data_IF_413559218147
#
_entry.id   IF_413559218147
#
_cell.length_a   1.000
_cell.length_b   1.000
_cell.length_c   1.000
_cell.angle_alpha   90.00
_cell.angle_beta   90.00
_cell.angle_gamma   90.00
#
_symmetry.space_group_name_H-M   'P 1'
#
loop_
_entity.id
_entity.type
_entity.pdbx_description
1 polymer ?
#
# COMPACT_ATOMS: atom_id res chain seq x y z
N UNK A 1 10.81 26.50 -26.06
CA UNK A 1 10.07 26.06 -24.32
C UNK A 1 8.60 25.60 -24.50
N UNK A 2 8.37 24.38 -24.74
CA UNK A 2 6.76 23.79 -24.77
C UNK A 2 6.45 23.77 -23.02
N UNK A 3 5.69 25.11 -22.38
CA UNK A 3 5.58 24.62 -21.46
C UNK A 3 4.41 23.54 -21.20
N UNK A 4 4.86 22.27 -20.61
CA UNK A 4 3.98 21.41 -20.61
C UNK A 4 3.29 21.90 -19.12
N UNK A 5 1.70 21.99 -19.32
CA UNK A 5 1.29 22.63 -18.20
C UNK A 5 0.68 20.99 -17.72
N UNK A 6 1.23 20.71 -16.89
CA UNK A 6 1.11 19.58 -15.93
C UNK A 6 -0.48 19.77 -15.27
N UNK A 7 -1.53 18.78 -15.67
CA UNK A 7 -2.46 19.00 -15.08
C UNK A 7 -2.83 18.88 -13.32
N UNK A 8 -2.57 19.01 -12.92
CA UNK A 8 -2.22 18.93 -11.53
C UNK A 8 -3.25 18.60 -11.26
N UNK A 9 -3.64 17.63 -10.35
CA UNK A 9 -4.89 17.48 -9.77
C UNK A 9 -5.15 17.51 -8.56
N UNK A 10 -6.50 18.27 -8.48
CA UNK A 10 -6.87 18.72 -6.85
C UNK A 10 -6.78 17.48 -6.05
N UNK A 11 -6.40 17.25 -5.07
CA UNK A 11 -6.90 16.64 -3.80
C UNK A 11 -8.28 15.87 -3.61
N UNK A 12 -8.70 15.42 -3.83
CA UNK A 12 -10.37 15.25 -3.57
C UNK A 12 -10.42 14.08 -1.72
N UNK A 13 -11.56 15.01 -1.45
CA UNK A 13 -11.72 13.63 -0.12
C UNK A 13 -12.61 12.66 -0.96
N UNK A 14 -12.44 11.37 -0.08
CA UNK A 14 -12.73 10.01 -0.17
C UNK A 14 -13.93 10.43 -0.10
N UNK A 15 -15.16 10.32 -0.28
CA UNK A 15 -16.42 9.51 -0.86
C UNK A 15 -17.43 10.36 0.41
N UNK A 16 -18.70 9.64 0.39
CA UNK A 16 -19.81 10.07 1.63
C UNK A 16 -19.11 9.17 3.11
N UNK A 17 -19.06 10.24 4.04
CA UNK A 17 -18.86 9.31 4.98
C UNK A 17 -19.95 9.00 5.97
N UNK A 18 -20.02 7.76 7.01
CA UNK A 18 -21.71 7.99 7.16
C UNK A 18 -21.36 7.68 8.85
N UNK A 19 -21.64 8.18 9.48
CA UNK A 19 -21.52 8.44 11.12
C UNK A 19 -22.22 7.12 11.39
N UNK A 20 -21.95 6.29 11.99
CA UNK A 20 -22.48 5.13 12.76
C UNK A 20 -23.39 5.75 13.92
N UNK A 21 -24.97 5.25 14.20
CA UNK A 21 -25.80 5.94 14.92
C UNK A 21 -25.14 5.67 16.27
N UNK A 22 -24.31 6.59 17.15
CA UNK A 22 -24.38 6.00 18.43
C UNK A 22 -25.30 6.98 19.31
N UNK A 23 -26.30 5.98 20.13
CA UNK A 23 -27.22 6.61 20.93
C UNK A 23 -26.12 7.15 22.09
N UNK A 24 -24.93 7.16 22.32
CA UNK A 24 -24.69 7.91 23.14
C UNK A 24 -25.51 8.67 23.72
N UNK A 25 -25.94 8.79 25.16
CA UNK A 25 -26.82 9.69 25.76
C UNK A 25 -25.66 10.35 26.94
N UNK A 26 -25.76 11.66 26.26
CA UNK A 26 -24.99 12.54 27.28
C UNK A 26 -23.42 13.37 26.32
N UNK A 27 -22.65 13.25 25.62
CA UNK A 27 -21.93 13.44 24.59
C UNK A 27 -22.14 15.29 24.51
N UNK A 28 -21.37 15.88 25.12
CA UNK A 28 -21.52 17.48 24.66
C UNK A 28 -21.73 17.76 23.12
N UNK A 29 -22.26 18.18 22.16
CA UNK A 29 -22.00 18.52 20.78
C UNK A 29 -20.77 19.25 20.36
N UNK A 30 -19.94 18.74 19.82
CA UNK A 30 -18.45 19.45 19.27
C UNK A 30 -18.79 20.76 18.75
N UNK A 31 -18.19 21.56 19.21
CA UNK A 31 -18.30 23.12 18.61
C UNK A 31 -17.04 23.39 17.24
N UNK A 32 -17.39 23.03 16.50
CA UNK A 32 -16.41 23.06 15.01
C UNK A 32 -15.68 24.56 15.28
N UNK A 33 -16.16 25.54 15.47
CA UNK A 33 -15.71 27.06 15.22
C UNK A 33 -14.17 27.34 16.07
N UNK A 34 -14.58 26.12 16.99
CA UNK A 34 -13.28 26.71 18.46
C UNK A 34 -11.87 26.45 17.49
N UNK A 35 -11.22 27.24 17.87
CA UNK A 35 -9.55 27.58 17.46
C UNK A 35 -8.80 26.51 18.09
N UNK A 36 -8.35 25.05 17.74
CA UNK A 36 -7.53 24.13 18.44
C UNK A 36 -6.32 24.26 18.54
N UNK A 37 -5.72 25.20 17.70
CA UNK A 37 -4.42 25.44 17.18
C UNK A 37 -4.27 27.09 16.66
N UNK A 38 -3.23 27.12 16.46
CA UNK A 38 -2.36 28.58 16.16
C UNK A 38 -1.10 28.12 15.39
N UNK A 39 -0.91 28.47 13.93
CA UNK A 39 0.83 27.99 13.07
C UNK A 39 0.95 29.46 12.54
N UNK A 40 1.53 29.96 13.28
CA UNK A 40 2.32 31.78 12.91
C UNK A 40 0.86 32.88 12.58
N UNK A 41 -0.05 32.62 13.62
CA UNK A 41 -1.34 33.41 13.60
C UNK A 41 -2.22 32.87 12.85
N UNK A 42 -2.05 31.73 11.80
CA UNK A 42 -3.41 31.40 11.15
C UNK A 42 -3.65 30.06 12.13
N UNK A 43 -4.85 30.47 12.05
CA UNK A 43 -6.00 29.64 13.08
C UNK A 43 -6.20 28.24 12.51
N UNK A 44 -6.42 26.97 13.27
CA UNK A 44 -6.80 25.55 12.93
C UNK A 44 -8.44 25.42 13.80
N UNK A 45 -9.29 25.55 12.97
CA UNK A 45 -10.73 25.40 13.48
C UNK A 45 -10.95 23.69 14.12
N UNK A 46 -11.49 23.73 15.18
CA UNK A 46 -12.16 22.13 15.76
C UNK A 46 -12.66 21.24 14.26
N UNK A 47 -13.50 21.74 13.76
CA UNK A 47 -13.93 21.16 13.01
C UNK A 47 -13.04 20.49 11.79
N UNK A 48 -12.37 21.29 11.36
CA UNK A 48 -11.17 20.92 10.63
C UNK A 48 -10.35 19.76 10.72
N UNK A 49 -9.77 19.77 12.04
CA UNK A 49 -9.16 18.32 12.55
C UNK A 49 -10.11 17.29 13.06
N UNK A 50 -11.49 17.42 13.37
CA UNK A 50 -12.31 16.21 13.44
C UNK A 50 -12.71 15.48 11.97
N UNK A 51 -12.81 16.83 11.41
CA UNK A 51 -12.60 15.90 9.67
C UNK A 51 -11.45 15.25 9.07
N UNK A 52 -10.50 15.64 9.26
CA UNK A 52 -9.24 15.11 9.01
C UNK A 52 -8.48 13.57 10.11
N UNK A 53 -9.06 13.64 11.53
CA UNK A 53 -9.11 12.56 11.95
C UNK A 53 -10.41 11.63 11.71
N UNK A 54 -11.19 12.16 11.94
CA UNK A 54 -12.32 10.73 11.06
C UNK A 54 -12.08 10.59 9.80
N UNK A 55 -11.61 10.82 9.46
CA UNK A 55 -11.15 10.12 7.65
C UNK A 55 -9.96 9.90 8.01
N UNK A 56 -9.26 9.67 8.81
CA UNK A 56 -7.51 8.74 8.88
C UNK A 56 -8.50 7.91 9.91
N UNK A 57 -9.71 7.83 10.78
CA UNK A 57 -10.01 6.95 11.16
C UNK A 57 -11.05 5.81 10.45
N UNK A 58 -12.12 6.24 9.87
CA UNK A 58 -12.48 5.15 8.70
C UNK A 58 -12.00 4.82 7.68
N UNK A 59 -10.57 5.49 7.21
CA UNK A 59 -9.54 4.16 6.33
C UNK A 59 -8.87 3.59 7.10
N UNK A 60 -8.26 3.47 8.43
CA UNK A 60 -7.68 2.74 9.19
C UNK A 60 -9.16 1.55 9.49
N UNK A 61 -9.99 1.76 9.66
CA UNK A 61 -11.63 0.74 10.09
C UNK A 61 -11.87 -0.31 9.05
N UNK A 62 -11.54 0.61 8.09
CA UNK A 62 -12.12 0.21 5.98
C UNK A 62 -10.88 -1.03 5.91
N UNK A 63 -9.43 -0.53 6.04
CA UNK A 63 -8.18 -1.34 5.64
C UNK A 63 -8.53 -2.53 7.00
N UNK A 64 -8.70 -2.74 7.40
CA UNK A 64 -8.56 -3.69 9.35
C UNK A 64 -10.04 -4.64 8.75
N UNK A 65 -10.83 -4.07 8.16
CA UNK A 65 -12.21 -4.99 8.18
C UNK A 65 -11.72 -5.94 7.35
N UNK A 66 -11.21 -5.17 5.78
CA UNK A 66 -10.89 -5.62 4.73
C UNK A 66 -9.39 -7.11 4.59
N UNK A 67 -8.55 -6.29 6.01
CA UNK A 67 -7.72 -7.80 6.40
C UNK A 67 -8.48 -8.97 6.70
N UNK A 68 -9.10 -8.36 7.82
CA UNK A 68 -9.64 -9.29 8.89
C UNK A 68 -10.90 -10.15 8.85
N UNK A 69 -11.20 -10.16 8.16
CA UNK A 69 -12.78 -10.70 7.38
C UNK A 69 -13.76 -10.15 7.76
N UNK A 70 -14.13 -8.79 7.82
CA UNK A 70 -15.34 -8.30 8.28
C UNK A 70 -15.35 -8.09 10.11
N UNK A 71 -14.46 -8.61 10.46
CA UNK A 71 -14.46 -8.06 12.37
C UNK A 71 -14.09 -6.84 12.28
N UNK A 72 -14.86 -5.98 13.48
CA UNK A 72 -14.73 -4.73 13.96
C UNK A 72 -13.66 -4.37 14.16
N UNK A 73 -12.52 -3.47 13.76
CA UNK A 73 -11.71 -2.73 14.69
C UNK A 73 -12.11 -2.38 15.81
N UNK A 74 -11.62 -2.28 16.92
CA UNK A 74 -11.35 -2.38 18.24
C UNK A 74 -10.30 -1.38 18.97
N UNK A 75 -9.75 -0.63 18.81
CA UNK A 75 -8.51 -0.26 19.14
C UNK A 75 -8.55 1.15 19.81
N UNK A 76 -8.99 2.10 19.44
CA UNK A 76 -9.49 3.61 19.52
C UNK A 76 -9.27 3.85 20.84
N UNK A 77 -9.76 2.97 22.27
CA UNK A 77 -10.05 3.10 23.64
C UNK A 77 -8.71 2.39 24.18
N UNK A 78 -8.09 1.27 23.04
CA UNK A 78 -6.83 1.22 24.13
C UNK A 78 -5.62 1.82 23.82
N UNK A 79 -4.75 1.60 25.71
CA UNK A 79 -4.10 2.29 25.68
C UNK A 79 -2.34 2.01 24.71
N UNK A 80 -2.00 3.37 23.89
CA UNK A 80 -0.94 3.23 22.58
C UNK A 80 0.19 3.53 23.58
N UNK A 81 0.70 4.14 24.35
CA UNK A 81 1.54 4.90 25.34
C UNK A 81 1.26 5.05 26.82
N UNK A 82 1.89 5.14 27.53
CA UNK A 82 1.71 5.52 29.09
C UNK A 82 0.78 6.15 29.56
N UNK A 83 -0.45 6.61 29.47
CA UNK A 83 -1.32 7.63 29.68
C UNK A 83 -2.17 8.27 28.71
N UNK A 84 -2.14 7.80 27.13
CA UNK A 84 -2.80 8.02 25.92
C UNK A 84 -3.64 6.41 24.91
N UNK A 85 -4.42 7.00 24.93
CA UNK A 85 -5.13 5.65 23.79
C UNK A 85 -4.53 5.84 22.64
N UNK A 86 -5.03 5.10 21.78
CA UNK A 86 -4.53 5.03 20.36
C UNK A 86 -5.69 6.27 19.30
N UNK A 87 -6.64 6.89 19.57
CA UNK A 87 -7.29 7.44 20.11
C UNK A 87 -6.89 8.86 19.91
N UNK A 88 -6.51 8.97 21.50
CA UNK A 88 -5.87 10.28 21.58
C UNK A 88 -4.29 10.74 21.16
N UNK A 89 -4.10 9.52 20.51
CA UNK A 89 -2.85 9.96 19.50
C UNK A 89 -2.96 9.97 17.98
N UNK A 90 -4.19 9.24 17.59
CA UNK A 90 -4.91 10.00 16.68
C UNK A 90 -4.85 11.52 16.16
N UNK A 91 -6.07 11.66 17.37
CA UNK A 91 -6.42 13.55 17.21
C UNK A 91 -5.22 14.27 17.19
N UNK A 92 -3.76 13.59 18.14
CA UNK A 92 -2.40 14.95 18.23
C UNK A 92 -1.67 14.41 16.67
N UNK A 93 -1.70 13.35 16.27
CA UNK A 93 -1.67 13.26 14.72
C UNK A 93 -1.86 13.73 13.96
N UNK A 94 -3.16 13.62 13.31
CA UNK A 94 -3.88 14.65 12.81
C UNK A 94 -3.95 16.32 12.90
N UNK A 95 -3.93 16.63 14.30
CA UNK A 95 -3.38 18.14 14.22
C UNK A 95 -1.73 18.66 13.94
N UNK A 96 -0.61 17.77 14.54
CA UNK A 96 0.43 17.89 13.51
C UNK A 96 0.70 17.60 12.34
N UNK A 97 -0.18 16.79 11.35
CA UNK A 97 -0.55 16.61 9.64
C UNK A 97 -0.78 18.33 9.41
N UNK A 98 -2.16 19.02 10.01
CA UNK A 98 -2.45 20.15 9.71
C UNK A 98 -1.72 21.31 9.96
N UNK A 99 -1.13 20.88 10.79
CA UNK A 99 0.19 22.12 11.26
C UNK A 99 1.38 22.67 10.39
N UNK A 100 1.95 21.35 10.20
CA UNK A 100 2.80 20.69 8.75
C UNK A 100 2.36 21.50 7.34
N UNK A 101 0.58 21.17 7.32
CA UNK A 101 0.16 21.95 5.97
C UNK A 101 -0.05 23.18 6.23
N UNK A 102 -0.11 23.64 7.33
CA UNK A 102 -0.56 25.37 7.25
C UNK A 102 1.32 26.19 6.72
N UNK A 103 2.09 25.71 7.26
CA UNK A 103 3.55 25.73 7.05
C UNK A 103 4.59 25.26 5.33
N UNK A 104 3.47 24.68 5.30
CA UNK A 104 3.76 23.96 3.79
C UNK A 104 3.14 24.88 2.54
N UNK A 105 2.29 25.38 3.20
CA UNK A 105 1.38 26.44 2.18
C UNK A 105 1.99 27.83 2.50
N UNK A 106 2.31 27.74 3.96
CA UNK A 106 3.10 29.85 4.06
C UNK A 106 4.35 29.61 3.06
N UNK A 107 4.87 28.08 3.01
CA UNK A 107 6.57 28.14 2.27
C UNK A 107 6.15 27.85 0.32
N UNK A 108 5.00 28.21 0.34
CA UNK A 108 4.67 27.22 -1.35
C UNK A 108 5.43 28.48 -1.97
N UNK A 109 5.00 29.37 -1.82
CA UNK A 109 5.88 30.49 -2.45
C UNK A 109 7.20 30.85 -2.43
N UNK A 110 7.96 30.08 -1.79
CA UNK A 110 9.68 30.21 -1.67
C UNK A 110 9.92 28.82 -2.42
N UNK A 111 9.14 28.30 -2.87
CA UNK A 111 8.83 26.94 -3.77
C UNK A 111 8.47 27.00 -5.81
N UNK A 112 8.05 27.90 -6.06
CA UNK A 112 7.22 28.56 -6.20
C UNK A 112 6.04 27.63 -7.14
N UNK A 113 5.55 27.35 -6.27
CA UNK A 113 4.06 26.34 -5.71
C UNK A 113 2.49 27.28 -5.49
N UNK A 114 1.61 27.33 -6.87
CA UNK A 114 0.75 28.10 -6.23
C UNK A 114 -0.69 27.22 -6.42
N UNK A 115 -2.04 27.63 -5.80
CA UNK A 115 -3.00 27.44 -6.14
C UNK A 115 -3.88 28.34 -7.39
N UNK A 116 -4.08 28.03 -8.55
CA UNK A 116 -4.71 28.33 -9.74
C UNK A 116 -6.08 29.11 -9.45
N UNK A 117 -6.77 29.94 -10.20
CA UNK A 117 -8.06 29.82 -10.33
C UNK A 117 -8.53 28.72 -10.83
N UNK A 118 -8.41 27.47 -11.42
CA UNK A 118 -9.16 26.11 -11.86
C UNK A 118 -8.86 25.44 -10.58
N UNK A 119 -7.91 25.40 -9.91
CA UNK A 119 -7.83 24.88 -8.54
C UNK A 119 -8.96 25.06 -7.62
N UNK A 120 -9.24 26.45 -7.22
CA UNK A 120 -9.68 27.06 -6.20
C UNK A 120 -11.51 26.52 -6.53
N UNK A 121 -11.64 26.51 -8.45
CA UNK A 121 -13.07 26.14 -8.50
C UNK A 121 -13.05 24.83 -8.07
N UNK A 122 -12.21 23.44 -8.66
CA UNK A 122 -12.09 22.61 -8.37
C UNK A 122 -12.49 21.86 -6.84
N UNK A 123 -11.76 22.89 -5.83
CA UNK A 123 -11.61 22.53 -4.58
C UNK A 123 -12.88 23.00 -3.57
N UNK A 124 -13.56 24.11 -4.68
CA UNK A 124 -14.92 24.57 -4.00
C UNK A 124 -16.00 23.45 -4.65
N UNK A 125 -16.06 23.11 -5.74
CA UNK A 125 -16.91 22.38 -6.31
C UNK A 125 -16.75 20.62 -5.22
N UNK A 126 -15.18 20.20 -4.60
CA UNK A 126 -15.30 19.10 -3.93
C UNK A 126 -15.69 19.38 -2.75
N UNK A 127 -15.82 20.40 -2.20
CA UNK A 127 -16.32 20.54 -0.93
C UNK A 127 -17.87 20.97 -0.93
N UNK A 128 -18.42 21.55 -2.19
CA UNK A 128 -19.79 21.48 -2.22
C UNK A 128 -20.02 19.64 -2.27
N UNK A 129 -20.01 18.82 -3.19
CA UNK A 129 -19.90 17.62 -3.04
C UNK A 129 -20.02 17.23 -1.56
N UNK A 130 -19.34 16.97 -1.22
CA UNK A 130 -18.48 16.56 0.13
C UNK A 130 -19.74 16.58 1.20
N UNK A 131 -20.12 18.28 1.31
CA UNK A 131 -21.20 18.51 1.73
C UNK A 131 -22.88 18.35 1.54
N UNK A 132 -22.84 17.55 0.29
CA UNK A 132 -24.10 17.43 -0.59
C UNK A 132 -24.06 15.82 -0.09
N UNK A 133 -23.49 15.39 -0.56
CA UNK A 133 -23.48 13.09 -0.45
C UNK A 133 -23.21 12.90 1.23
N UNK A 134 -23.31 13.96 2.32
CA UNK A 134 -23.24 14.20 3.66
C UNK A 134 -24.64 13.79 4.35
N UNK A 135 -25.00 13.60 5.18
CA UNK A 135 -26.76 13.94 5.87
C UNK A 135 -25.82 14.99 6.78
N UNK A 136 -27.14 15.84 7.64
CA UNK A 136 -26.96 16.46 8.27
C UNK A 136 -26.21 15.95 9.77
N UNK A 137 -26.98 15.08 9.85
CA UNK A 137 -26.72 14.50 11.03
C UNK A 137 -24.63 13.98 11.06
N UNK A 138 -24.05 13.71 10.24
CA UNK A 138 -23.04 13.50 9.88
C UNK A 138 -22.09 14.45 9.75
N UNK A 139 -22.51 15.39 8.97
CA UNK A 139 -21.82 17.03 8.97
C UNK A 139 -21.70 17.07 10.23
N UNK A 140 -22.82 17.46 11.44
CA UNK A 140 -23.21 17.64 12.85
C UNK A 140 -22.06 17.33 13.42
N UNK A 141 -22.29 16.34 13.71
CA UNK A 141 -21.07 15.13 14.52
C UNK A 141 -19.80 15.34 14.42
N UNK A 142 -19.52 15.77 12.09
CA UNK A 142 -18.01 16.11 12.19
C UNK A 142 -17.83 17.33 12.79
N UNK A 143 -18.83 18.30 13.16
CA UNK A 143 -18.94 19.62 13.28
C UNK A 143 -17.83 20.98 12.09
N UNK A 144 -18.06 20.16 11.31
CA UNK A 144 -17.55 20.39 10.19
C UNK A 144 -18.15 21.77 9.03
N UNK A 145 -18.02 23.20 8.83
CA UNK A 145 -18.60 23.95 7.34
C UNK A 145 -18.47 23.61 6.12
N UNK A 146 -19.02 23.89 5.24
CA UNK A 146 -18.04 24.11 4.03
C UNK A 146 -16.77 24.94 3.61
N UNK A 147 -16.66 25.86 4.37
CA UNK A 147 -15.10 26.46 3.97
C UNK A 147 -14.09 26.04 5.22
N UNK A 148 -14.66 25.35 5.91
CA UNK A 148 -13.47 24.41 6.86
C UNK A 148 -13.18 23.24 5.79
N UNK A 149 -13.99 23.08 5.26
CA UNK A 149 -13.76 21.18 4.14
C UNK A 149 -12.56 22.26 2.98
N UNK A 150 -13.44 23.59 2.33
CA UNK A 150 -12.66 24.05 1.47
C UNK A 150 -11.06 23.93 1.68
N UNK A 151 -11.09 24.80 3.09
CA UNK A 151 -9.64 24.97 3.91
C UNK A 151 -8.80 24.11 3.94
N UNK A 152 -9.32 22.93 4.54
CA UNK A 152 -8.52 21.66 4.37
C UNK A 152 -8.40 20.84 2.84
N UNK A 153 -9.16 21.19 2.12
CA UNK A 153 -8.66 20.83 0.68
C UNK A 153 -7.49 21.40 -0.05
N UNK A 154 -7.33 22.91 0.25
CA UNK A 154 -6.44 23.49 0.17
C UNK A 154 -5.09 23.35 0.71
N UNK A 155 -5.09 22.82 2.00
CA UNK A 155 -3.98 22.56 2.26
C UNK A 155 -3.36 21.25 1.97
N UNK A 156 -4.57 20.25 2.08
CA UNK A 156 -4.27 18.77 1.08
C UNK A 156 -3.62 18.87 -0.20
N UNK A 157 -4.33 20.10 -0.62
CA UNK A 157 -3.44 20.36 -2.17
C UNK A 157 -2.16 20.90 -2.44
N UNK A 158 -1.80 21.78 -1.08
CA UNK A 158 -0.30 22.24 -1.14
C UNK A 158 0.33 21.17 -0.33
N UNK A 159 0.37 20.22 0.72
CA UNK A 159 1.08 19.34 0.84
C UNK A 159 1.60 18.24 -0.27
N UNK A 160 0.50 18.02 -1.26
CA UNK A 160 0.54 16.77 -2.36
C UNK A 160 1.56 17.78 -3.05
N UNK A 161 1.72 19.30 -3.63
CA UNK A 161 2.31 20.18 -4.42
C UNK A 161 3.62 20.48 -3.78
N UNK A 162 3.72 20.68 -2.78
CA UNK A 162 5.24 20.54 -1.91
C UNK A 162 6.10 19.63 -1.76
N UNK A 163 5.76 18.19 -1.48
CA UNK A 163 6.85 17.32 -2.11
C UNK A 163 7.95 17.19 -2.83
N UNK A 164 7.52 17.65 -4.15
CA UNK A 164 8.51 17.58 -5.36
C UNK A 164 9.26 18.39 -5.37
N UNK A 165 9.09 19.86 -4.89
CA UNK A 165 9.92 20.62 -4.95
C UNK A 165 11.08 20.83 -3.57
N UNK A 166 10.54 19.96 -2.65
CA UNK A 166 11.29 20.27 -1.33
C UNK A 166 12.20 19.16 -1.74
N UNK A 167 12.04 17.61 -2.40
CA UNK A 167 13.40 17.15 -2.47
C UNK A 167 13.78 16.78 -4.14
N UNK A 168 13.93 18.09 -4.60
CA UNK A 168 14.13 17.88 -5.97
C UNK A 168 15.27 18.84 -6.30
N UNK A 169 15.98 18.73 -4.87
CA UNK A 169 17.84 19.23 -4.71
C UNK A 169 18.69 17.83 -4.24
N UNK A 170 17.59 16.92 -3.88
CA UNK A 170 18.62 15.07 -3.50
C UNK A 170 19.43 15.04 -4.22
N UNK A 171 20.39 14.24 -3.69
CA UNK A 171 21.60 13.75 -4.27
C UNK A 171 21.34 12.27 -4.90
N UNK A 172 20.68 12.24 -6.12
CA UNK A 172 20.70 11.40 -7.01
C UNK A 172 21.52 10.26 -7.61
N UNK A 173 22.74 10.78 -7.42
CA UNK A 173 23.80 9.60 -7.68
C UNK A 173 24.35 8.65 -6.26
N UNK A 174 23.99 7.47 -7.02
CA UNK A 174 24.36 6.10 -6.35
C UNK A 174 24.84 5.26 -6.85
N UNK A 175 26.52 5.33 -6.60
CA UNK A 175 27.57 4.36 -6.86
C UNK A 175 27.16 2.63 -6.89
N UNK A 176 27.58 2.23 -7.67
CA UNK A 176 27.50 0.45 -7.77
C UNK A 176 27.86 0.20 -6.96
N UNK A 177 29.01 0.04 -5.91
CA UNK A 177 29.84 0.40 -4.86
C UNK A 177 28.78 0.55 -3.46
N UNK A 178 28.01 0.63 -3.58
CA UNK A 178 26.82 1.97 -2.36
C UNK A 178 25.72 0.75 -2.52
N UNK A 179 25.10 0.51 -3.59
CA UNK A 179 23.84 -0.23 -4.08
C UNK A 179 23.92 -1.64 -4.30
N UNK A 180 25.69 -2.03 -4.99
CA UNK A 180 25.52 -3.37 -4.96
C UNK A 180 25.31 -5.24 -4.41
N UNK A 181 24.48 -5.37 -5.14
CA UNK A 181 23.19 -6.34 -4.64
C UNK A 181 23.60 -8.01 -5.49
N UNK A 182 23.83 -9.01 -4.23
CA UNK A 182 23.72 -10.58 -4.36
C UNK A 182 22.62 -10.79 -4.59
N UNK A 183 21.97 -11.84 -5.29
CA UNK A 183 20.69 -12.40 -5.69
C UNK A 183 20.77 -14.00 -5.17
N UNK A 184 19.45 -14.45 -4.84
CA UNK A 184 19.71 -15.94 -4.22
C UNK A 184 18.32 -16.15 -3.92
N UNK A 185 17.91 -17.45 -4.32
CA UNK A 185 16.85 -18.73 -4.01
C UNK A 185 17.21 -19.85 -2.77
N UNK A 186 16.28 -19.63 -2.17
CA UNK A 186 16.12 -20.17 -0.87
C UNK A 186 15.01 -21.10 -0.52
N UNK A 187 14.65 -22.43 0.61
CA UNK A 187 13.73 -22.92 1.10
C UNK A 187 13.96 -22.60 2.31
N UNK A 188 13.07 -22.07 3.24
CA UNK A 188 13.00 -22.65 4.82
C UNK A 188 11.54 -23.14 4.76
N UNK A 189 12.44 -24.14 5.91
CA UNK A 189 11.22 -25.09 5.99
C UNK A 189 11.04 -24.97 8.15
N UNK A 190 10.01 -24.05 8.45
CA UNK A 190 9.59 -24.23 9.94
C UNK A 190 9.74 -24.90 10.82
N UNK A 191 10.70 -24.91 11.73
CA UNK A 191 10.43 -25.83 13.16
C UNK A 191 9.93 -25.89 14.27
N UNK A 192 8.97 -24.57 14.02
CA UNK A 192 8.03 -24.13 15.41
C UNK A 192 6.73 -24.70 15.19
N UNK A 193 6.74 -24.79 16.74
CA UNK A 193 5.63 -25.48 17.56
C UNK A 193 5.32 -26.95 17.57
N UNK A 194 6.67 -27.92 16.72
CA UNK A 194 6.83 -29.11 16.34
C UNK A 194 7.38 -29.89 17.24
N UNK A 195 6.63 -31.18 17.15
CA UNK A 195 7.55 -32.14 18.01
C UNK A 195 9.06 -32.99 17.40
N UNK A 196 9.81 -33.21 18.62
CA UNK A 196 11.38 -33.87 17.93
C UNK A 196 10.61 -34.55 16.74
N UNK A 197 10.00 -35.71 16.78
CA UNK A 197 9.89 -36.41 15.65
C UNK A 197 9.99 -35.52 13.92
N UNK A 198 8.71 -34.64 14.23
CA UNK A 198 8.48 -33.68 13.11
C UNK A 198 9.49 -32.98 12.65
N UNK A 199 10.11 -32.09 13.88
CA UNK A 199 11.73 -32.11 13.60
C UNK A 199 13.37 -32.57 12.79
N UNK A 200 12.82 -33.40 13.04
CA UNK A 200 13.87 -34.47 12.53
C UNK A 200 13.50 -34.96 10.95
N UNK A 201 11.72 -35.18 10.85
CA UNK A 201 11.13 -34.85 9.84
C UNK A 201 11.66 -34.00 8.62
N UNK A 202 11.54 -33.01 9.22
CA UNK A 202 12.02 -31.36 8.40
C UNK A 202 13.17 -31.33 7.64
N UNK A 203 14.23 -31.53 8.94
CA UNK A 203 15.75 -31.76 8.30
C UNK A 203 16.19 -32.52 7.08
N UNK A 204 15.37 -33.97 7.33
CA UNK A 204 15.49 -35.24 6.17
C UNK A 204 14.69 -34.47 4.80
N UNK A 205 13.91 -33.83 4.96
CA UNK A 205 13.56 -32.84 3.88
C UNK A 205 13.85 -32.03 3.17
N UNK A 206 14.29 -30.94 3.90
CA UNK A 206 15.59 -29.89 3.71
C UNK A 206 16.65 -30.88 2.57
N UNK A 207 17.20 -31.89 3.77
CA UNK A 207 18.51 -32.98 3.09
C UNK A 207 17.97 -33.00 1.54
N UNK A 208 17.06 -33.80 1.68
CA UNK A 208 16.20 -34.41 0.21
C UNK A 208 16.30 -33.09 -0.55
N UNK A 209 16.25 -31.86 -0.36
CA UNK A 209 15.53 -30.26 -1.30
C UNK A 209 17.61 -30.17 -1.73
N UNK A 210 18.34 -30.48 -1.00
CA UNK A 210 19.97 -30.10 -1.42
C UNK A 210 20.71 -31.15 -2.37
N UNK A 211 20.12 -32.47 -1.75
CA UNK A 211 20.44 -33.74 -2.52
C UNK A 211 19.67 -33.46 -4.35
N UNK A 212 18.40 -33.26 -4.07
CA UNK A 212 18.45 -32.74 -5.22
C UNK A 212 19.07 -31.62 -6.10
N UNK A 213 19.35 -30.53 -5.18
CA UNK A 213 19.75 -29.74 -6.08
C UNK A 213 21.17 -29.75 -6.45
N UNK A 214 22.11 -30.75 -5.81
CA UNK A 214 23.59 -30.93 -5.99
C UNK A 214 23.68 -31.79 -6.90
N UNK A 215 22.47 -33.13 -6.98
CA UNK A 215 22.45 -33.94 -7.97
C UNK A 215 21.92 -33.15 -9.72
N UNK A 216 21.28 -32.54 -9.95
CA UNK A 216 20.89 -31.43 -10.67
C UNK A 216 21.11 -29.85 -10.28
N UNK A 217 22.38 -29.11 -10.45
CA UNK A 217 22.23 -27.84 -10.28
C UNK A 217 21.82 -26.42 -11.19
N UNK A 218 21.51 -27.46 -12.30
CA UNK A 218 20.76 -26.56 -13.23
C UNK A 218 19.56 -26.46 -13.01
N UNK A 219 18.60 -27.28 -12.23
CA UNK A 219 17.26 -28.13 -12.53
C UNK A 219 16.18 -26.69 -12.00
N UNK A 220 15.18 -26.70 -11.77
CA UNK A 220 14.15 -25.51 -11.18
C UNK A 220 14.31 -26.12 -10.13
N UNK A 221 14.78 -25.52 -9.04
CA UNK A 221 14.34 -25.18 -7.64
C UNK A 221 13.08 -25.82 -6.80
N UNK A 222 12.12 -24.86 -7.61
CA UNK A 222 10.42 -24.92 -7.06
C UNK A 222 10.45 -26.25 -7.32
N UNK A 223 10.42 -27.37 -8.50
CA UNK A 223 9.98 -28.30 -8.82
C UNK A 223 10.96 -29.36 -8.08
N UNK A 224 11.86 -29.32 -7.58
CA UNK A 224 12.75 -29.99 -6.83
C UNK A 224 12.34 -30.02 -5.48
N UNK A 225 11.87 -28.72 -4.59
CA UNK A 225 11.04 -28.56 -3.42
C UNK A 225 10.04 -29.48 -3.23
N UNK A 226 9.03 -28.81 -4.38
CA UNK A 226 7.90 -29.36 -4.28
C UNK A 226 7.73 -31.09 -4.72
N UNK A 227 8.82 -31.77 -5.32
CA UNK A 227 8.91 -32.87 -5.09
C UNK A 227 9.03 -33.53 -4.01
N UNK A 228 9.53 -33.03 -2.87
CA UNK A 228 9.87 -33.53 -1.72
C UNK A 228 8.42 -33.07 -0.77
N UNK A 229 7.91 -32.00 -0.99
CA UNK A 229 6.66 -31.62 -0.10
C UNK A 229 6.04 -30.99 -1.60
N UNK A 230 4.68 -30.71 -1.46
CA UNK A 230 4.08 -29.83 -2.27
C UNK A 230 3.73 -28.65 -1.72
N UNK A 231 3.98 -28.77 -0.40
CA UNK A 231 3.98 -26.83 0.38
C UNK A 231 5.29 -26.34 0.18
N UNK A 232 6.37 -26.32 -0.38
CA UNK A 232 7.90 -26.33 0.37
C UNK A 232 7.39 -25.47 -1.24
N UNK A 233 7.98 -23.79 -1.10
CA UNK A 233 7.99 -23.13 -1.83
C UNK A 233 9.33 -21.90 -2.04
N UNK A 234 9.99 -22.20 -3.41
CA UNK A 234 11.17 -21.40 -3.05
C UNK A 234 10.89 -19.86 -3.01
N UNK A 235 11.52 -18.70 -2.06
CA UNK A 235 11.44 -18.01 -2.40
C UNK A 235 12.99 -17.21 -2.79
N UNK A 236 13.01 -16.11 -3.37
CA UNK A 236 13.78 -14.85 -3.89
C UNK A 236 14.52 -13.95 -2.43
N UNK A 237 15.44 -13.75 -2.62
CA UNK A 237 16.33 -12.74 -2.06
C UNK A 237 17.31 -12.03 -2.90
N UNK A 238 17.58 -10.61 -2.05
CA UNK A 238 19.03 -10.39 -2.48
C UNK A 238 19.64 -9.89 -0.86
N UNK A 239 20.91 -9.32 -0.99
CA UNK A 239 21.78 -8.88 -0.08
C UNK A 239 22.53 -7.60 -0.25
N UNK A 240 23.44 -6.87 0.13
CA UNK A 240 24.41 -5.94 -0.14
C UNK A 240 25.93 -6.94 -0.38
N UNK A 241 26.01 -6.87 -1.38
CA UNK A 241 27.44 -7.46 -1.80
C UNK A 241 28.67 -7.20 -0.96
N UNK A 242 29.07 -5.89 -0.56
CA UNK A 242 29.98 -5.08 -0.33
C UNK A 242 29.40 -4.75 1.21
N UNK A 243 28.81 -5.49 1.85
CA UNK A 243 28.97 -5.19 3.55
C UNK A 243 29.48 -6.13 3.96
N UNK A 244 30.89 -5.89 4.26
CA UNK A 244 31.17 -6.73 5.42
C UNK A 244 30.52 -7.15 6.42
N UNK A 245 30.70 -8.29 6.69
CA UNK A 245 30.53 -8.94 8.27
C UNK A 245 31.41 -8.62 9.22
N UNK A 246 31.73 -7.19 9.58
CA UNK A 246 32.10 -6.49 10.26
C UNK A 246 31.62 -6.66 11.62
N UNK A 247 31.80 -7.14 12.50
CA UNK A 247 31.99 -7.50 13.75
C UNK A 247 32.45 -6.06 14.28
N UNK A 248 31.90 -4.98 14.39
CA UNK A 248 32.14 -3.62 15.08
C UNK A 248 30.95 -4.02 16.21
N UNK A 249 32.12 -4.75 17.10
CA UNK A 249 31.46 -4.99 18.35
C UNK A 249 31.57 -3.55 18.78
N UNK A 250 30.08 -2.70 18.70
CA UNK A 250 29.97 -1.27 19.39
C UNK A 250 29.84 -1.68 20.85
N UNK A 251 31.01 -1.10 21.34
CA UNK A 251 30.87 -1.66 23.29
C UNK A 251 29.62 -0.61 23.72
N UNK A 252 28.64 -0.13 23.13
CA UNK A 252 27.52 0.51 23.73
C UNK A 252 26.54 -0.68 24.14
N UNK A 253 26.04 -1.11 25.18
CA UNK A 253 25.10 -1.92 25.98
C UNK A 253 23.72 -1.64 25.24
N UNK A 254 23.24 -0.70 24.19
CA UNK A 254 22.26 -0.07 24.45
C UNK A 254 21.33 -0.08 23.02
N UNK A 255 22.44 -0.61 21.85
CA UNK A 255 21.69 -0.54 20.86
C UNK A 255 21.58 -2.15 20.66
N UNK A 256 20.25 -2.28 20.51
CA UNK A 256 20.02 -4.00 19.41
C UNK A 256 20.73 -3.05 18.13
N UNK A 257 21.84 -3.87 17.69
CA UNK A 257 22.19 -3.79 15.96
C UNK A 257 21.66 -4.72 15.29
N UNK A 258 20.53 -4.25 15.15
CA UNK A 258 19.58 -5.01 14.06
C UNK A 258 20.70 -5.68 12.86
N UNK A 259 20.71 -6.74 12.53
CA UNK A 259 21.83 -7.09 11.68
C UNK A 259 20.87 -6.44 10.36
N UNK A 260 21.43 -5.71 9.45
CA UNK A 260 21.38 -5.08 8.34
C UNK A 260 20.73 -6.13 7.45
N UNK A 261 20.69 -7.43 7.88
CA UNK A 261 19.98 -8.09 6.27
C UNK A 261 18.69 -8.85 7.40
N UNK A 262 17.88 -8.79 6.77
CA UNK A 262 16.43 -9.38 6.97
C UNK A 262 16.65 -11.26 7.22
N UNK A 263 17.88 -11.69 6.86
CA UNK A 263 17.94 -12.96 7.19
C UNK A 263 18.70 -13.30 7.93
N UNK A 264 19.04 -14.62 8.96
CA UNK A 264 19.34 -14.97 9.53
C UNK A 264 20.90 -15.23 9.36
N UNK A 265 21.89 -14.76 10.34
CA UNK A 265 23.29 -14.59 10.20
C UNK A 265 24.28 -15.82 9.62
N UNK A 266 23.60 -17.15 10.30
CA UNK A 266 24.25 -18.09 9.51
C UNK A 266 23.61 -18.64 8.10
N UNK A 267 22.89 -18.41 8.14
CA UNK A 267 22.03 -17.91 6.02
C UNK A 267 23.10 -17.16 5.48
N UNK A 268 23.28 -15.58 5.77
CA UNK A 268 24.66 -14.87 5.22
C UNK A 268 25.59 -15.74 5.33
N UNK A 269 25.83 -15.88 6.10
CA UNK A 269 27.72 -16.24 6.40
C UNK A 269 28.08 -17.35 5.01
N UNK A 270 27.17 -18.20 4.77
CA UNK A 270 26.56 -19.54 3.93
C UNK A 270 27.12 -18.64 2.70
N UNK A 271 25.80 -17.38 2.16
CA UNK A 271 25.92 -17.06 0.92
C UNK A 271 26.48 -15.80 0.75
N UNK A 272 27.97 -15.43 1.40
CA UNK A 272 28.85 -14.65 1.37
C UNK A 272 30.06 -15.56 0.69
N UNK A 273 29.91 -16.88 0.98
CA UNK A 273 30.95 -17.72 0.58
C UNK A 273 30.69 -18.63 -0.91
N UNK A 274 29.29 -18.38 -1.57
CA UNK A 274 28.71 -19.01 -2.91
C UNK A 274 29.30 -18.26 -4.05
N UNK A 275 29.26 -19.00 -4.63
CA UNK A 275 29.41 -17.89 -6.39
C UNK A 275 28.25 -18.22 -7.18
N UNK A 276 28.04 -17.44 -8.84
CA UNK A 276 26.90 -17.61 -9.01
C UNK A 276 26.57 -19.14 -9.42
N UNK A 277 25.45 -19.37 -8.90
CA UNK A 277 24.77 -20.86 -9.44
C UNK A 277 25.27 -22.14 -8.64
N UNK A 278 26.12 -21.25 -7.62
CA UNK A 278 26.40 -22.51 -6.43
C UNK A 278 25.21 -22.97 -5.34
N UNK A 279 25.28 -23.93 -5.05
CA UNK A 279 24.26 -24.14 -4.06
C UNK A 279 25.12 -24.32 -2.71
N UNK A 280 24.18 -24.13 -1.67
CA UNK A 280 24.60 -24.22 -0.42
C UNK A 280 25.24 -25.44 -0.01
N UNK A 281 26.63 -26.06 0.83
CA UNK A 281 27.22 -26.78 0.81
C UNK A 281 26.10 -27.93 1.99
N UNK A 282 25.87 -27.31 3.00
CA UNK A 282 24.78 -27.95 3.58
C UNK A 282 23.34 -27.15 3.73
N UNK A 283 22.30 -28.25 4.77
CA UNK A 283 21.47 -27.94 5.20
C UNK A 283 22.04 -26.56 6.61
N UNK A 284 21.29 -25.50 6.56
CA UNK A 284 21.64 -24.51 7.24
C UNK A 284 20.27 -24.52 8.43
N UNK A 285 20.69 -24.59 9.57
CA UNK A 285 19.67 -24.48 10.95
C UNK A 285 19.76 -23.08 11.64
N UNK A 286 18.84 -22.44 11.44
CA UNK A 286 18.80 -20.87 12.26
C UNK A 286 17.29 -20.27 12.02
N UNK A 287 17.46 -19.66 13.35
CA UNK A 287 15.67 -18.94 13.75
C UNK A 287 14.18 -20.15 13.53
N UNK A 288 14.64 -21.32 14.47
CA UNK A 288 13.86 -22.31 14.16
C UNK A 288 13.25 -22.79 12.84
N UNK A 289 14.33 -22.91 12.38
CA UNK A 289 13.97 -23.40 11.05
C UNK A 289 15.22 -24.37 10.16
N UNK A 290 14.95 -24.66 9.22
CA UNK A 290 15.77 -25.21 8.28
C UNK A 290 16.13 -24.49 6.69
N UNK A 291 17.04 -23.75 6.20
CA UNK A 291 17.40 -23.11 5.12
C UNK A 291 18.21 -24.19 4.16
N UNK A 292 17.78 -24.00 3.26
CA UNK A 292 18.39 -24.30 1.51
C UNK A 292 18.61 -23.77 0.63
N UNK A 293 20.03 -23.00 0.16
CA UNK A 293 20.07 -21.94 -0.70
C UNK A 293 20.79 -21.95 -1.75
N UNK A 294 20.62 -21.49 -2.49
CA UNK A 294 21.32 -21.30 -3.99
C UNK A 294 21.68 -19.77 -4.17
N UNK A 295 22.84 -19.30 -4.17
CA UNK A 295 22.93 -18.21 -4.95
C UNK A 295 22.94 -18.17 -6.48
N UNK A 296 22.37 -16.90 -6.55
CA UNK A 296 22.23 -16.80 -8.40
C UNK A 296 23.01 -16.28 -8.67
N UNK A 297 23.46 -14.65 -8.48
CA UNK A 297 24.69 -13.89 -8.97
C UNK A 297 25.33 -13.45 -7.66
N UNK A 298 26.17 -13.27 -7.02
CA UNK A 298 27.33 -12.14 -6.51
C UNK A 298 27.27 -10.97 -7.22
N UNK A 299 26.59 -10.50 -8.34
CA UNK A 299 26.51 -9.14 -8.80
C UNK A 299 25.10 -9.23 -9.71
N UNK A 300 24.04 -9.30 -9.33
CA UNK A 300 22.61 -8.83 -9.85
C UNK A 300 22.87 -7.22 -10.32
N UNK A 301 22.36 -6.95 -11.60
CA UNK A 301 22.83 -5.88 -12.04
C UNK A 301 20.72 -5.46 -11.85
N UNK A 302 20.05 -6.30 -11.94
CA UNK A 302 18.55 -5.63 -11.65
C UNK A 302 18.15 -5.59 -10.26
N UNK A 303 18.83 -6.22 -8.92
CA UNK A 303 18.56 -5.97 -7.70
C UNK A 303 19.62 -4.62 -7.62
N UNK A 304 20.77 -4.81 -7.72
CA UNK A 304 21.11 -3.69 -7.78
C UNK A 304 20.43 -2.32 -8.37
N UNK A 305 19.76 -2.02 -9.35
CA UNK A 305 19.29 -1.20 -10.18
C UNK A 305 17.84 -0.52 -8.87
N UNK A 306 17.26 -1.96 -8.23
CA UNK A 306 16.25 -1.97 -7.38
C UNK A 306 16.25 -1.28 -6.25
N UNK A 307 17.77 -1.94 -5.88
CA UNK A 307 18.52 -0.97 -4.11
C UNK A 307 18.82 0.82 -4.45
N UNK A 308 19.24 0.88 -5.76
CA UNK A 308 19.27 2.45 -6.15
C UNK A 308 18.22 3.24 -6.07
N UNK A 309 17.28 2.43 -6.54
CA UNK A 309 15.83 3.02 -6.50
C UNK A 309 15.59 3.45 -5.16
N UNK A 310 15.97 2.63 -4.08
CA UNK A 310 15.49 2.37 -3.25
C UNK A 310 16.02 3.17 -1.90
N UNK A 311 17.33 3.31 -2.51
CA UNK A 311 18.70 4.53 -1.95
C UNK A 311 17.95 5.87 -2.08
N UNK A 312 17.32 6.43 -3.10
CA UNK A 312 17.23 7.62 -3.86
C UNK A 312 15.93 7.88 -2.89
N UNK A 313 14.88 6.98 -2.66
CA UNK A 313 13.45 7.19 -2.25
C UNK A 313 13.69 7.60 -0.63
N UNK A 314 14.92 6.60 -0.03
CA UNK A 314 15.19 7.13 1.19
C UNK A 314 15.84 8.17 1.91
N UNK A 315 17.08 8.98 0.56
CA UNK A 315 17.14 10.29 1.06
C UNK A 315 16.19 11.49 0.50
N UNK A 316 15.28 11.43 -0.46
CA UNK A 316 14.04 12.00 -0.92
C UNK A 316 13.01 12.08 0.75
N UNK A 317 12.99 10.96 1.00
CA UNK A 317 12.08 10.93 2.68
C UNK A 317 13.15 11.47 3.54
N UNK A 318 14.08 11.50 4.14
CA UNK A 318 15.16 12.27 4.58
C UNK A 318 14.85 13.45 4.49
N UNK A 319 15.21 13.93 3.33
CA UNK A 319 15.73 15.56 2.70
C UNK A 319 14.01 16.02 2.88
N UNK A 320 12.92 15.65 3.15
CA UNK A 320 11.59 15.69 3.11
C UNK A 320 11.23 15.93 4.16
N UNK A 321 11.54 15.03 5.62
CA UNK A 321 11.20 15.19 6.77
C UNK A 321 12.32 16.38 7.53
N UNK A 322 13.43 16.28 7.02
CA UNK A 322 14.56 17.15 7.69
C UNK A 322 13.81 18.41 7.88
N UNK A 323 13.45 18.59 6.70
CA UNK A 323 13.20 19.90 5.82
C UNK A 323 11.90 20.38 6.75
N UNK A 324 10.94 19.66 6.42
CA UNK A 324 9.94 19.71 7.49
C UNK A 324 9.64 19.65 9.02
N UNK A 325 10.69 19.15 9.52
CA UNK A 325 10.85 18.80 10.89
C UNK A 325 11.38 20.41 11.05
N UNK A 326 12.43 20.98 10.87
CA UNK A 326 12.90 22.14 10.69
C UNK A 326 12.31 23.02 10.49
N UNK A 327 11.34 23.35 9.72
CA UNK A 327 10.20 24.40 9.98
C UNK A 327 8.85 24.19 10.93
N UNK A 328 8.48 23.21 11.21
CA UNK A 328 7.76 22.94 12.95
C UNK A 328 8.34 23.38 13.56
N UNK A 329 9.40 22.86 13.87
CA UNK A 329 10.33 23.48 15.46
C UNK A 329 10.67 25.02 15.00
N UNK A 330 11.04 25.66 13.63
CA UNK A 330 10.80 27.56 13.57
C UNK A 330 9.48 27.77 14.26
N UNK A 331 8.37 27.07 13.76
CA UNK A 331 6.91 28.05 13.68
C UNK A 331 6.61 28.36 14.98
N UNK A 332 5.31 29.68 15.14
CA UNK A 332 5.07 29.69 16.72
C UNK A 332 4.15 29.46 16.57
N UNK A 333 4.08 28.04 16.95
CA UNK A 333 2.61 27.01 17.21
C UNK A 333 2.24 26.80 18.65
N UNK A 334 1.00 27.43 18.63
CA UNK A 334 0.23 27.49 20.27
C UNK A 334 -0.84 26.51 20.35
N UNK A 335 -1.12 25.02 21.11
CA UNK A 335 -2.63 24.51 20.81
C UNK A 335 -3.04 24.71 22.24
N UNK A 336 -4.10 24.29 21.85
CA UNK A 336 -5.51 24.95 23.04
C UNK A 336 -6.24 23.49 23.72
N UNK A 337 -5.21 23.25 24.18
CA UNK A 337 -5.37 21.61 25.11
C UNK A 337 -6.77 21.33 25.21
N UNK A 338 -7.57 22.41 25.96
CA UNK A 338 -8.73 22.41 26.68
C UNK A 338 -9.71 22.32 25.56
N UNK A 339 -9.43 22.81 24.07
CA UNK A 339 -10.17 22.60 23.28
C UNK A 339 -10.37 21.02 22.61
N UNK A 340 -8.88 20.57 22.38
CA UNK A 340 -8.42 19.78 21.91
C UNK A 340 -8.91 18.85 22.61
N UNK A 341 -8.81 18.43 23.36
CA UNK A 341 -9.40 17.65 24.98
C UNK A 341 -11.13 17.46 24.74
N UNK A 342 -11.93 18.39 24.23
CA UNK A 342 -13.52 17.97 23.39
C UNK A 342 -13.28 17.30 22.46
N UNK A 343 -12.50 16.98 21.50
CA UNK A 343 -12.69 15.98 20.23
C UNK A 343 -11.73 14.16 20.77
N UNK A 344 -12.68 13.34 20.96
CA UNK A 344 -12.32 12.20 21.38
C UNK A 344 -12.43 11.01 20.12
N UNK A 345 -11.54 10.27 20.09
CA UNK A 345 -11.54 9.02 19.04
C UNK A 345 -11.63 7.73 19.80
N UNK A 346 -12.71 7.04 20.08
CA UNK A 346 -13.00 6.32 20.33
C UNK A 346 -13.56 5.03 19.83
N UNK A 347 -14.00 3.65 19.95
CA UNK A 347 -14.54 2.61 19.39
C UNK A 347 -16.10 2.76 19.43
N UNK A 348 -16.68 4.11 19.94
CA UNK A 348 -17.87 4.33 20.17
C UNK A 348 -18.50 5.39 18.77
N UNK A 349 -17.39 6.07 18.33
CA UNK A 349 -17.58 6.73 17.31
C UNK A 349 -16.99 6.09 15.79
N UNK A 350 -18.16 5.45 15.29
CA UNK A 350 -17.77 4.96 13.85
C UNK A 350 -18.31 5.61 12.84
N UNK A 351 -17.02 6.15 11.73
CA UNK A 351 -17.26 6.52 10.88
C UNK A 351 -16.76 5.58 9.67
N UNK A 352 -17.74 5.53 8.40
CA UNK A 352 -17.19 4.74 7.59
C UNK A 352 -17.30 5.86 6.41
N UNK A 353 -16.29 5.33 5.30
CA UNK A 353 -16.01 6.10 3.69
C UNK A 353 -16.80 5.03 3.10
N UNK A 354 -17.61 5.92 2.58
CA UNK A 354 -18.28 4.72 1.24
C UNK A 354 -17.61 5.47 -0.06
N UNK A 355 -16.81 4.69 -0.42
CA UNK A 355 -16.66 5.08 -1.72
C UNK A 355 -17.73 4.69 -2.53
N UNK A 356 -17.47 5.88 -3.80
CA UNK A 356 -18.54 5.61 -4.45
C UNK A 356 -18.69 4.55 -5.59
N UNK A 357 -19.66 3.86 -5.27
CA UNK A 357 -20.03 2.59 -5.86
C UNK A 357 -19.69 3.17 -7.34
N UNK A 358 -18.88 2.54 -8.20
CA UNK A 358 -18.49 2.81 -9.28
C UNK A 358 -20.31 2.37 -9.77
N UNK A 359 -21.01 3.64 -10.00
CA UNK A 359 -22.49 3.58 -10.87
C UNK A 359 -22.49 3.12 -12.24
N UNK A 360 -22.39 1.41 -12.09
CA UNK A 360 -22.55 0.67 -13.23
C UNK A 360 -24.14 0.59 -13.40
N UNK A 361 -24.93 1.61 -13.31
CA UNK A 361 -26.01 1.39 -14.08
C UNK A 361 -25.83 1.51 -15.61
N UNK A 362 -26.33 0.45 -15.91
CA UNK A 362 -26.89 -0.16 -17.23
C UNK A 362 -27.44 0.93 -17.49
N UNK A 363 -27.50 2.23 -18.13
CA UNK A 363 -28.16 2.88 -18.86
C UNK A 363 -28.41 3.32 -20.31
N UNK A 364 -28.60 1.54 -21.05
CA UNK A 364 -28.91 2.07 -22.14
C UNK A 364 -29.83 3.24 -23.07
N UNK A 365 -28.65 3.92 -22.83
CA UNK A 365 -29.01 5.38 -23.56
C UNK A 365 -29.40 5.21 -25.05
N UNK A 366 -30.81 5.26 -25.27
CA UNK A 366 -31.77 5.68 -26.39
C UNK A 366 -30.91 6.88 -27.31
N UNK A 367 -30.51 6.46 -28.43
CA UNK A 367 -29.51 7.03 -29.48
C UNK A 367 -31.11 7.92 -29.97
N UNK A 368 -30.83 9.22 -29.23
CA UNK A 368 -31.43 10.19 -30.10
C UNK A 368 -30.60 10.94 -30.86
N UNK A 369 -30.71 11.12 -32.38
CA UNK A 369 -30.78 11.50 -33.14
C UNK A 369 -29.69 13.08 -33.54
N UNK A 370 -28.85 12.80 -34.20
CA UNK A 370 -27.51 14.02 -34.71
C UNK A 370 -28.34 14.47 -35.77
N UNK A 371 -28.10 15.91 -35.73
CA UNK A 371 -28.69 17.10 -37.13
C UNK A 371 -27.57 16.93 -38.21
N UNK A 372 -28.20 16.27 -39.04
CA UNK A 372 -27.26 16.61 -40.49
C UNK A 372 -26.56 17.95 -40.76
N UNK A 373 -25.22 17.65 -41.54
CA UNK A 373 -24.75 18.67 -41.83
C UNK A 373 -24.21 18.14 -43.43
N UNK A 374 -24.95 18.92 -44.27
CA UNK A 374 -25.11 18.69 -45.75
C UNK A 374 -23.16 18.89 -46.68
N UNK A 375 -22.98 17.82 -47.68
CA UNK A 375 -21.90 18.10 -49.05
C UNK A 375 -21.17 18.71 -48.90
N UNK A 376 -20.19 17.79 -49.57
CA UNK A 376 -19.78 17.69 -50.93
C UNK A 376 -18.79 16.62 -51.20
N UNK A 377 -19.56 15.91 -52.45
CA UNK A 377 -18.23 15.01 -53.61
C UNK A 377 -16.79 14.92 -53.29
N UNK A 378 -16.78 13.93 -54.15
CA UNK A 378 -16.27 13.70 -55.13
C UNK A 378 -15.22 12.13 -55.33
N UNK A 379 -15.68 10.99 -55.79
CA UNK A 379 -15.51 10.10 -56.61
C UNK A 379 -14.29 9.08 -56.05
N UNK A 380 -14.03 8.29 -56.19
CA UNK A 380 -14.34 7.11 -57.63
C UNK A 380 -13.25 5.69 -56.97
N UNK A 381 -14.11 4.62 -57.28
CA UNK A 381 -13.99 3.37 -58.10
C UNK A 381 -13.47 1.90 -56.88
N UNK A 382 -14.66 0.89 -56.78
CA UNK A 382 -14.86 -0.17 -56.53
C UNK A 382 -13.55 -0.97 -57.83
N UNK A 383 -13.45 -1.74 -57.81
CA UNK A 383 -14.53 -3.72 -57.96
C UNK A 383 -13.44 -4.35 -56.86
N UNK A 384 -14.63 -4.88 -56.32
CA UNK A 384 -15.27 -6.23 -56.54
C UNK A 384 -14.39 -7.70 -56.88
N UNK A 385 -14.69 -8.55 -56.87
CA UNK A 385 -15.85 -9.92 -56.24
C UNK A 385 -15.20 -11.25 -55.65
N UNK A 386 -15.94 -11.69 -55.23
CA UNK A 386 -17.18 -13.03 -55.43
C UNK A 386 -16.60 -13.76 -54.08
N UNK A 387 -17.56 -14.50 -53.16
CA UNK A 387 -18.21 -16.08 -53.92
C UNK A 387 -17.30 -17.32 -52.76
N UNK A 388 -18.15 -17.90 -52.10
CA UNK A 388 -19.41 -18.35 -51.74
C UNK A 388 -19.17 -19.25 -50.47
N UNK A 389 -19.81 -19.64 -50.08
CA UNK A 389 -21.25 -21.36 -49.63
C UNK A 389 -20.27 -22.35 -48.64
N UNK A 390 -20.72 -23.08 -48.06
CA UNK A 390 -22.06 -23.65 -47.81
C UNK A 390 -22.33 -24.45 -46.50
N UNK A 391 -23.02 -24.51 -45.39
CA UNK A 391 -23.69 -25.60 -45.09
C UNK A 391 -23.33 -26.33 -44.22
N UNK A 392 -23.95 -25.71 -42.87
CA UNK A 392 -24.92 -27.32 -42.15
C UNK A 392 -23.96 -28.71 -41.53
N UNK A 393 -24.13 -28.46 -40.38
CA UNK A 393 -25.55 -29.03 -39.69
C UNK A 393 -25.09 -29.66 -38.12
N UNK A 394 -25.98 -29.26 -37.39
CA UNK A 394 -26.11 -29.66 -35.66
C UNK A 394 -26.46 -31.45 -36.16
N UNK A 395 -26.65 -32.61 -35.47
CA UNK A 395 -27.74 -33.11 -34.53
C UNK A 395 -27.08 -33.15 -32.63
N UNK A 396 -28.05 -32.57 -32.25
CA UNK A 396 -28.93 -33.16 -31.16
C UNK A 396 -29.27 -34.46 -30.24
N UNK A 397 -28.70 -34.74 -29.43
CA UNK A 397 -29.42 -35.65 -28.33
C UNK A 397 -29.00 -36.62 -27.12
N UNK A 398 -29.28 -36.65 -26.45
CA UNK A 398 -29.86 -37.45 -25.08
C UNK A 398 -29.05 -37.88 -24.00
N UNK A 399 -29.15 -37.81 -23.11
CA UNK A 399 -29.37 -38.24 -21.64
C UNK A 399 -28.64 -39.52 -21.30
N UNK A 400 -27.92 -40.01 -20.18
CA UNK A 400 -28.62 -40.21 -19.00
C UNK A 400 -27.13 -41.00 -18.03
N UNK A 401 -27.26 -40.89 -17.09
CA UNK A 401 -26.58 -41.87 -15.69
C UNK A 401 -25.72 -42.51 -15.86
N UNK A 402 -24.56 -42.58 -14.72
CA UNK A 402 -24.64 -43.04 -13.83
C UNK A 402 -23.16 -43.47 -12.61
N UNK A 403 -22.86 -42.78 -11.93
CA UNK A 403 -21.46 -43.16 -11.21
C UNK A 403 -20.80 -43.83 -11.36
N UNK A 404 -19.30 -43.40 -11.47
CA UNK A 404 -18.01 -44.24 -10.24
C UNK A 404 -17.15 -42.75 -10.63
N UNK A 405 -16.84 -42.61 -9.24
CA UNK A 405 -15.31 -41.68 -9.00
C UNK A 405 -14.14 -42.42 -9.05
N UNK A 406 -14.10 -41.56 -10.01
CA UNK A 406 -11.71 -41.28 -10.21
C UNK A 406 -11.60 -40.46 -9.74
N UNK A 407 -10.37 -40.18 -9.17
CA UNK A 407 -9.51 -39.01 -8.30
C UNK A 407 -9.51 -38.10 -9.40
N UNK A 408 -9.84 -36.93 -9.60
CA UNK A 408 -9.45 -35.46 -10.57
C UNK A 408 -7.71 -35.54 -10.22
N UNK A 409 -7.27 -35.21 -11.32
CA UNK A 409 -5.97 -34.58 -11.49
C UNK A 409 -6.41 -33.10 -11.33
N UNK A 410 -5.79 -32.70 -9.90
CA UNK A 410 -5.48 -31.30 -9.98
C UNK A 410 -4.74 -30.74 -10.68
N UNK A 411 -5.46 -29.65 -11.71
CA UNK A 411 -4.73 -28.91 -12.40
C UNK A 411 -4.02 -27.32 -11.95
N UNK A 412 -2.60 -27.30 -12.17
CA UNK A 412 -2.28 -26.57 -11.28
C UNK A 412 -3.35 -24.83 -10.80
N UNK A 413 -3.54 -24.25 -10.00
CA UNK A 413 -4.20 -23.04 -9.41
C UNK A 413 -4.36 -21.95 -10.52
N UNK A 414 -5.39 -22.02 -11.39
CA UNK A 414 -5.79 -20.84 -11.84
C UNK A 414 -6.29 -19.31 -10.92
N UNK A 415 -5.25 -19.03 -11.38
CA UNK A 415 -6.00 -17.52 -10.32
C UNK A 415 -7.41 -17.10 -11.24
N UNK A 416 -8.18 -17.02 -10.42
CA UNK A 416 -9.89 -16.56 -10.47
C UNK A 416 -9.28 -14.96 -10.44
N UNK A 417 -9.86 -14.19 -11.47
CA UNK A 417 -9.24 -12.49 -11.30
C UNK A 417 -10.95 -12.25 -11.53
N UNK A 418 -12.13 -12.95 -10.51
CA UNK A 418 -13.57 -12.47 -10.77
C UNK A 418 -13.54 -11.40 -9.60
N UNK A 419 -13.88 -10.45 -9.42
CA UNK A 419 -14.18 -9.52 -8.36
C UNK A 419 -15.22 -9.92 -7.40
N UNK A 420 -15.89 -10.76 -7.85
CA UNK A 420 -17.53 -11.16 -6.90
C UNK A 420 -17.07 -12.37 -6.12
N UNK A 421 -15.52 -13.08 -5.99
CA UNK A 421 -15.24 -13.87 -4.96
C UNK A 421 -15.06 -13.60 -4.15
N UNK A 422 -15.40 -14.21 -3.15
CA UNK A 422 -15.69 -14.11 -1.38
C UNK A 422 -14.33 -15.13 -0.96
N UNK A 423 -13.18 -14.15 0.32
CA UNK A 423 -12.70 -14.79 0.48
C UNK A 423 -12.79 -15.42 1.80
N UNK A 424 -12.93 -16.86 1.65
CA UNK A 424 -13.73 -17.62 3.13
C UNK A 424 -12.14 -18.05 4.15
N UNK A 425 -12.10 -18.54 5.46
CA UNK A 425 -11.37 -18.86 6.10
C UNK A 425 -10.95 -20.24 5.59
N UNK A 426 -9.36 -20.55 5.67
CA UNK A 426 -8.26 -21.14 5.11
C UNK A 426 -8.04 -21.52 3.50
N UNK A 427 -8.89 -20.04 3.00
CA UNK A 427 -8.48 -19.59 1.63
C UNK A 427 -6.50 -18.97 1.50
N UNK A 428 -6.18 -19.23 0.70
CA UNK A 428 -5.15 -18.43 0.12
C UNK A 428 -4.66 -17.46 -0.93
N UNK A 429 -4.43 -16.46 -0.68
CA UNK A 429 -4.81 -15.43 -1.50
C UNK A 429 -3.30 -15.15 -1.99
N UNK A 430 -2.83 -14.64 -2.87
CA UNK A 430 -1.78 -13.76 -3.55
C UNK A 430 -2.44 -12.35 -3.67
N UNK A 431 -1.93 -11.94 -3.26
CA UNK A 431 -2.17 -9.84 -3.07
C UNK A 431 -1.15 -9.68 -3.79
N UNK A 432 -0.84 -9.17 -5.06
CA UNK A 432 -0.25 -8.22 -5.84
C UNK A 432 -1.18 -6.67 -5.02
N UNK A 433 0.50 -6.05 -4.27
CA UNK A 433 -0.10 -4.45 -4.48
C UNK A 433 0.80 -3.74 -4.38
N UNK A 434 0.42 -3.02 -5.41
CA UNK A 434 1.44 -1.39 -5.43
C UNK A 434 1.17 -0.51 -4.72
N UNK A 435 2.14 0.31 -3.96
CA UNK A 435 1.84 1.52 -3.17
C UNK A 435 1.95 2.47 -4.33
N UNK A 436 1.38 3.30 -4.26
CA UNK A 436 1.24 4.68 -4.96
C UNK A 436 0.95 5.98 -3.71
N UNK A 437 2.10 6.59 -4.16
CA UNK A 437 1.98 8.10 -3.77
C UNK A 437 2.20 8.74 -4.42
N UNK A 438 0.93 9.58 -4.88
CA UNK A 438 0.57 10.55 -6.20
C UNK A 438 0.67 9.61 -7.18
N UNK A 439 -0.23 9.04 -7.65
CA UNK A 439 -0.62 7.93 -8.93
C UNK A 439 1.23 7.76 -9.21
N UNK A 440 2.23 7.54 -8.41
CA UNK A 440 3.21 7.09 -9.10
C UNK A 440 3.64 5.62 -8.08
N UNK A 441 3.78 4.94 -8.65
CA UNK A 441 4.00 3.28 -8.08
C UNK A 441 5.73 3.63 -7.23
N UNK A 442 5.51 3.20 -5.96
CA UNK A 442 6.82 3.59 -5.13
C UNK A 442 7.45 2.69 -4.58
N UNK A 443 6.63 1.70 -4.57
CA UNK A 443 7.01 0.44 -4.48
C UNK A 443 6.39 -0.87 -5.37
N UNK A 444 7.22 -1.66 -5.67
CA UNK A 444 6.94 -2.93 -6.43
C UNK A 444 6.89 -3.95 -5.69
N UNK A 445 5.88 -4.23 -4.56
CA UNK A 445 5.88 -4.94 -3.61
C UNK A 445 5.65 -6.12 -3.85
N UNK A 446 6.76 -7.45 -3.41
CA UNK A 446 6.80 -9.07 -4.34
C UNK A 446 5.67 -9.51 -3.70
N UNK A 447 5.07 -10.44 -4.33
CA UNK A 447 3.48 -11.38 -4.35
C UNK A 447 3.90 -11.87 -2.66
N UNK A 448 3.32 -11.91 -1.85
CA UNK A 448 3.59 -12.20 -0.34
C UNK A 448 1.57 -13.34 -0.18
N UNK A 449 1.94 -14.79 -0.43
CA UNK A 449 1.16 -15.32 -0.43
C UNK A 449 0.91 -15.10 1.68
N UNK A 450 -0.79 -14.94 1.89
CA UNK A 450 -1.43 -14.63 3.14
C UNK A 450 -2.13 -15.92 3.15
N UNK A 451 -2.25 -16.32 3.74
CA UNK A 451 -2.75 -17.64 4.45
C UNK A 451 -3.83 -17.02 5.56
N UNK A 452 -5.05 -16.85 5.28
CA UNK A 452 -6.14 -16.13 6.46
C UNK A 452 -6.89 -17.32 6.92
N UNK A 453 -6.31 -17.15 8.08
CA UNK A 453 -7.16 -18.55 9.43
C UNK A 453 -8.20 -17.85 9.71
#
# INVERSE_FOLDING_TARGET
MKTMTKKTAVVALAGVMAAGMLTGCGEKELDGTKTVATVDGTEIPLGMLSLSVREGQAQAEAMYKSFMGGSDYSIWGTEAEEGKTYGEQAVEQALEDIELMCILKEKAADYDVEITEDDEKAIADAAAAFMSANTEDTLKTLAVTEDQVKTYLELETYKSRMHDPIIADVDKNVSDEEAQQSSFNYVSISTSDLSDDEIKQKKEDAQKILDGLNADPDGDFGEIAKSVDDSYTVLSGSFDTNEDASEEESDDEDETTASSSNYPDEVMKVLRTLKDGEVGPDVIEADSAYYVVKLDKVNDEDATATKKESIISTRENELYTETTDKWLDEADIKVEKKVLKTLKVTDNHKFTIQTAAEDTTDETAEVTETPEVTEAADATETPEVTEAADATETPEVTEAADATATPEVTEAPSYDTDSSLEVKDGDTVNIDYVGKIDDVATVEVQTEMVQIW
#
